data_IF_435764601538
#
_entry.id   IF_435764601538
#
_cell.length_a   1.000
_cell.length_b   1.000
_cell.length_c   1.000
_cell.angle_alpha   90.00
_cell.angle_beta   90.00
_cell.angle_gamma   90.00
#
_symmetry.space_group_name_H-M   'P 1'
#
loop_
_entity.id
_entity.type
_entity.pdbx_description
1 polymer ?
#
# COMPACT_ATOMS: atom_id res chain seq x y z
N UNK A 1 28.22 18.10 18.15
CA UNK A 1 27.26 17.58 18.31
C UNK A 1 26.50 16.25 17.20
N UNK A 2 27.53 15.32 17.06
CA UNK A 2 26.93 14.44 16.00
C UNK A 2 25.96 13.10 16.60
N UNK A 3 25.01 13.41 16.61
CA UNK A 3 23.72 12.63 16.64
C UNK A 3 23.62 12.74 15.31
N UNK A 4 23.66 12.24 14.12
CA UNK A 4 22.79 12.07 12.95
C UNK A 4 21.72 10.67 13.66
N UNK A 5 20.81 11.74 13.97
CA UNK A 5 19.56 10.04 13.96
C UNK A 5 19.27 9.41 13.06
N UNK A 6 19.99 8.21 13.04
CA UNK A 6 19.60 6.74 12.26
C UNK A 6 17.96 7.02 11.92
N UNK A 7 17.11 7.64 11.44
CA UNK A 7 15.47 7.77 10.81
C UNK A 7 15.51 6.19 10.35
N UNK A 8 15.19 5.34 11.39
CA UNK A 8 15.47 4.28 11.11
C UNK A 8 13.76 3.87 10.15
N UNK A 9 13.68 3.40 8.85
CA UNK A 9 12.50 3.52 8.33
C UNK A 9 11.44 2.73 9.03
N UNK A 10 10.22 2.99 9.36
CA UNK A 10 9.04 2.67 10.28
C UNK A 10 8.80 1.36 9.13
N UNK A 11 8.23 0.50 10.36
CA UNK A 11 7.67 -0.52 9.62
C UNK A 11 6.02 -0.41 8.70
N UNK A 12 5.95 -1.01 7.60
CA UNK A 12 4.08 -0.79 6.95
C UNK A 12 3.98 -2.11 7.30
N UNK A 13 2.74 -2.25 7.24
CA UNK A 13 1.77 -3.90 7.42
C UNK A 13 0.63 -3.53 7.01
N UNK A 14 -0.11 -4.32 6.03
CA UNK A 14 -1.40 -4.89 5.54
C UNK A 14 -2.29 -5.27 6.32
N UNK A 15 -3.54 -4.78 6.48
CA UNK A 15 -4.68 -5.42 7.49
C UNK A 15 -5.78 -5.25 6.82
N UNK A 16 -6.92 -6.09 7.07
CA UNK A 16 -8.24 -5.97 6.69
C UNK A 16 -8.55 -7.56 5.64
N UNK A 17 -7.79 -8.54 5.84
CA UNK A 17 -7.58 -9.96 4.69
C UNK A 17 -8.08 -10.38 5.55
N UNK A 18 -7.76 -10.76 7.06
CA UNK A 18 -8.57 -12.05 7.62
C UNK A 18 -9.46 -11.41 8.92
N UNK A 19 -10.27 -11.36 9.09
CA UNK A 19 -10.77 -11.34 10.46
C UNK A 19 -10.48 -12.05 11.96
N UNK A 20 -9.58 -12.88 11.74
CA UNK A 20 -8.91 -13.14 12.73
C UNK A 20 -7.85 -12.49 12.99
N UNK A 21 -7.39 -11.19 12.37
CA UNK A 21 -6.04 -10.63 12.53
C UNK A 21 -6.05 -9.75 13.83
N UNK A 22 -7.11 -9.53 14.25
CA UNK A 22 -7.48 -8.69 15.71
C UNK A 22 -7.68 -7.26 14.51
N UNK A 23 -8.47 -6.23 15.83
CA UNK A 23 -8.73 -4.94 14.96
C UNK A 23 -8.05 -4.07 14.74
N UNK A 24 -8.17 -3.19 14.02
CA UNK A 24 -7.14 -1.79 13.34
C UNK A 24 -6.67 -1.16 14.93
N UNK A 25 -7.26 -0.96 15.43
CA UNK A 25 -7.03 -0.17 16.79
C UNK A 25 -5.84 -1.25 17.48
N UNK A 26 -6.14 -2.16 17.51
CA UNK A 26 -5.83 -3.14 18.14
C UNK A 26 -4.32 -3.36 17.94
N UNK A 27 -3.79 -3.20 16.56
CA UNK A 27 -2.31 -3.51 15.22
C UNK A 27 -1.74 -2.27 15.65
N UNK A 28 -2.51 -1.14 15.63
CA UNK A 28 -2.23 0.17 15.90
C UNK A 28 -1.20 0.33 17.36
N UNK A 29 -2.27 -0.07 18.73
CA UNK A 29 -1.61 -0.43 19.81
C UNK A 29 -0.93 -0.85 20.12
N UNK A 30 -0.31 -2.11 19.36
CA UNK A 30 1.38 -2.50 19.09
C UNK A 30 2.61 -1.26 19.44
N UNK A 31 2.48 -0.27 18.78
CA UNK A 31 3.65 0.14 18.62
C UNK A 31 4.63 -0.14 18.07
N UNK A 32 4.40 -1.40 16.71
CA UNK A 32 5.37 -1.57 15.74
C UNK A 32 5.19 -1.01 14.66
N UNK A 33 4.22 -0.18 14.37
CA UNK A 33 3.81 -0.01 12.88
C UNK A 33 3.66 1.51 12.45
N UNK A 34 4.63 2.29 11.64
CA UNK A 34 4.40 3.74 11.30
C UNK A 34 3.38 3.26 9.82
N UNK A 35 3.38 2.20 9.50
CA UNK A 35 2.49 2.50 8.48
C UNK A 35 1.42 1.39 8.51
N UNK A 36 0.04 1.75 7.96
CA UNK A 36 -1.31 0.63 7.99
C UNK A 36 -1.54 0.69 6.53
N UNK A 37 -1.87 -0.23 5.52
CA UNK A 37 -2.22 -0.10 4.68
C UNK A 37 -3.78 -1.22 4.75
N UNK A 38 -4.71 -0.08 5.01
CA UNK A 38 -6.23 -0.73 4.37
C UNK A 38 -6.14 -1.54 3.78
N UNK A 39 -6.50 -3.12 3.51
CA UNK A 39 -6.51 -3.93 2.70
C UNK A 39 -7.79 -4.75 2.50
N UNK A 40 -8.77 -4.47 1.22
CA UNK A 40 -8.74 -3.63 -0.21
C UNK A 40 -9.89 -3.08 -0.51
N UNK A 41 -9.33 -1.73 -1.62
CA UNK A 41 -10.54 -1.74 -2.51
C UNK A 41 -10.68 -2.26 -3.62
N UNK A 42 -11.01 -3.94 -4.14
CA UNK A 42 -10.04 -4.69 -4.51
C UNK A 42 -11.52 -4.99 -5.89
N UNK A 43 -12.88 -3.54 -6.46
CA UNK A 43 -12.98 -3.50 -7.23
C UNK A 43 -13.25 -2.01 -8.12
N UNK A 44 -12.96 -1.49 -8.94
CA UNK A 44 -13.10 0.00 -9.49
C UNK A 44 -12.80 0.15 -11.00
N UNK A 45 -12.95 0.86 -11.21
CA UNK A 45 -12.75 1.35 -12.83
C UNK A 45 -13.52 0.66 -13.69
N UNK A 46 -13.17 0.87 -15.43
CA UNK A 46 -14.26 0.13 -16.38
C UNK A 46 -15.60 0.57 -15.97
N UNK A 47 -16.20 1.51 -15.49
CA UNK A 47 -17.32 1.93 -15.01
C UNK A 47 -18.07 1.57 -14.13
N UNK A 48 -17.77 0.42 -13.13
CA UNK A 48 -18.47 -0.94 -11.97
C UNK A 48 -18.24 0.29 -11.19
N UNK A 49 -19.58 0.33 -10.23
CA UNK A 49 -19.52 0.52 -8.80
C UNK A 49 -18.30 -0.10 -8.04
N UNK A 50 -17.72 1.30 -7.19
CA UNK A 50 -16.60 0.74 -6.40
C UNK A 50 -16.89 -0.35 -5.24
N UNK A 51 -15.79 -1.15 -4.95
CA UNK A 51 -16.41 -2.15 -3.90
C UNK A 51 -14.68 -2.37 -2.79
N UNK A 52 -15.47 -1.89 -1.71
CA UNK A 52 -14.11 -2.43 -0.15
C UNK A 52 -14.52 -4.03 -0.04
N UNK A 53 -13.37 -4.53 0.52
CA UNK A 53 -13.57 -5.89 0.86
C UNK A 53 -12.26 -5.96 2.13
N UNK A 54 -13.35 -6.20 3.96
CA UNK A 54 -12.45 -6.09 4.68
C UNK A 54 -12.57 -7.71 5.26
N UNK A 55 -12.90 -8.84 4.55
CA UNK A 55 -12.95 -9.72 4.92
C UNK A 55 -13.88 -10.16 6.03
N UNK A 56 -13.76 -10.89 7.26
CA UNK A 56 -14.51 -10.82 8.55
C UNK A 56 -14.75 -9.12 8.98
N UNK A 57 -14.00 -8.68 8.86
CA UNK A 57 -14.38 -7.34 10.09
C UNK A 57 -15.43 -6.66 10.05
N UNK A 58 -16.02 -6.30 8.61
CA UNK A 58 -17.36 -5.72 8.23
C UNK A 58 -17.90 -6.11 6.61
N UNK A 59 -19.10 -5.93 6.71
CA UNK A 59 -19.42 -5.82 5.35
C UNK A 59 -19.93 -4.21 4.98
N UNK A 60 -19.08 -3.68 4.37
CA UNK A 60 -19.43 -2.41 3.42
C UNK A 60 -20.80 -2.24 2.32
N UNK A 61 -20.93 -3.19 2.45
CA UNK A 61 -22.60 -3.15 1.81
C UNK A 61 -23.46 -2.46 1.98
N UNK A 62 -23.70 -2.66 3.66
CA UNK A 62 -24.79 -2.24 4.93
C UNK A 62 -24.47 -1.49 5.54
N UNK A 63 -23.40 -0.88 4.88
CA UNK A 63 -22.49 0.37 6.26
C UNK A 63 -21.93 -0.26 6.89
N UNK A 64 -21.68 -1.20 7.54
CA UNK A 64 -21.27 -1.90 8.79
C UNK A 64 -20.03 -1.65 8.75
N UNK A 65 -18.92 -1.13 7.61
CA UNK A 65 -17.65 -0.59 7.64
C UNK A 65 -16.92 0.37 8.64
N UNK A 66 -18.53 1.21 8.58
CA UNK A 66 -18.25 2.63 9.43
C UNK A 66 -17.30 2.73 10.53
N UNK A 67 -17.78 1.96 11.38
CA UNK A 67 -16.92 1.60 12.52
C UNK A 67 -15.26 1.50 12.61
N UNK A 68 -14.96 1.11 11.41
CA UNK A 68 -13.41 1.34 11.06
C UNK A 68 -12.86 2.86 11.32
N UNK A 69 -13.71 3.99 11.19
CA UNK A 69 -13.21 5.20 11.25
C UNK A 69 -12.02 5.30 12.35
N UNK A 70 -13.17 4.79 13.94
CA UNK A 70 -12.51 5.04 15.09
C UNK A 70 -11.30 4.25 15.24
N UNK A 71 -11.13 3.02 14.48
CA UNK A 71 -9.07 2.37 14.35
C UNK A 71 -8.22 3.09 13.71
N UNK A 72 -9.43 4.12 12.37
CA UNK A 72 -7.94 4.77 11.65
C UNK A 72 -7.70 6.01 12.73
N UNK A 73 -8.89 6.66 13.10
CA UNK A 73 -8.19 7.54 14.18
C UNK A 73 -7.62 7.50 15.06
N UNK A 74 -7.66 6.42 15.87
CA UNK A 74 -6.51 5.45 16.87
C UNK A 74 -4.98 5.63 16.26
N UNK A 75 -5.20 4.63 15.14
CA UNK A 75 -3.98 4.88 14.26
C UNK A 75 -3.40 6.26 14.28
N UNK A 76 -3.96 6.99 13.70
CA UNK A 76 -3.86 8.50 13.61
C UNK A 76 -2.94 9.24 14.38
N UNK A 77 -3.73 9.29 15.48
CA UNK A 77 -3.26 9.81 17.09
C UNK A 77 -1.68 9.44 17.73
N UNK A 78 -1.82 8.40 16.98
CA UNK A 78 -0.16 7.76 17.49
C UNK A 78 0.89 8.42 16.55
N UNK A 79 0.56 8.99 15.32
CA UNK A 79 1.57 9.29 14.19
C UNK A 79 1.71 8.45 13.20
N UNK A 80 0.46 6.76 12.87
CA UNK A 80 0.46 6.24 12.32
C UNK A 80 -0.45 6.80 11.02
N UNK A 81 0.71 6.56 9.74
CA UNK A 81 0.01 6.82 8.69
C UNK A 81 -1.24 5.70 8.07
N UNK A 82 -2.34 6.00 7.88
CA UNK A 82 -2.82 4.62 7.28
C UNK A 82 -3.51 5.05 5.94
N UNK A 83 -3.09 4.51 4.61
CA UNK A 83 -3.51 4.21 3.69
C UNK A 83 -4.66 3.56 3.29
N UNK A 84 -5.32 3.68 2.21
CA UNK A 84 -6.21 2.58 1.74
C UNK A 84 -5.33 2.12 0.27
N UNK A 85 -5.30 0.43 0.34
CA UNK A 85 -4.52 0.04 -0.55
C UNK A 85 -6.16 -0.40 -1.15
N UNK A 86 -5.56 -0.04 -2.94
CA UNK A 86 -6.31 -0.68 -4.03
C UNK A 86 -5.68 -1.92 -4.86
N UNK A 87 -6.67 -2.76 -5.20
CA UNK A 87 -5.63 -4.25 -5.97
C UNK A 87 -6.10 -5.01 -4.75
N UNK A 88 -4.58 -5.98 -5.00
CA UNK A 88 -4.51 -7.02 -4.08
C UNK A 88 -4.51 -8.15 -5.60
N UNK A 89 -4.17 -9.03 -5.15
CA UNK A 89 -4.20 -10.44 -6.04
C UNK A 89 -5.43 -11.10 -6.60
N UNK A 90 -6.18 -10.65 -5.84
CA UNK A 90 -7.89 -10.90 -6.04
C UNK A 90 -8.41 -9.38 -5.81
N UNK A 91 -9.25 -9.25 -7.16
CA UNK A 91 -10.39 -8.21 -7.55
C UNK A 91 -10.86 -8.13 -9.38
N UNK A 92 -11.35 -7.52 -9.38
CA UNK A 92 -11.88 -6.96 -10.83
C UNK A 92 -12.00 -5.30 -10.47
N UNK A 93 -9.89 -5.19 -10.87
CA UNK A 93 -10.08 -3.66 -11.73
C UNK A 93 -8.94 -3.51 -12.75
N UNK A 94 -9.72 -2.51 -13.51
CA UNK A 94 -8.48 -1.71 -14.23
C UNK A 94 -9.00 -0.42 -14.61
N UNK A 95 -8.27 0.39 -15.25
CA UNK A 95 -8.46 1.38 -15.70
C UNK A 95 -8.34 1.53 -16.99
N UNK A 96 -9.26 1.90 -18.26
CA UNK A 96 -9.41 1.57 -19.40
C UNK A 96 -8.93 3.19 -20.03
N UNK A 97 -9.25 4.26 -19.50
CA UNK A 97 -8.78 5.71 -20.13
C UNK A 97 -8.22 6.75 -18.99
N UNK A 98 -7.84 8.07 -19.31
CA UNK A 98 -7.91 9.19 -18.36
C UNK A 98 -9.33 9.56 -17.46
N UNK A 99 -10.20 9.51 -18.38
CA UNK A 99 -11.70 9.75 -17.73
C UNK A 99 -11.45 8.62 -16.82
N UNK A 100 -11.69 7.94 -16.53
CA UNK A 100 -11.98 6.49 -16.08
C UNK A 100 -10.75 6.42 -14.74
N UNK A 101 -9.46 6.59 -15.14
CA UNK A 101 -8.64 7.20 -13.63
C UNK A 101 -8.87 8.45 -13.19
N UNK A 102 -9.21 9.62 -13.92
CA UNK A 102 -10.27 10.79 -13.06
C UNK A 102 -11.37 10.16 -12.15
N UNK A 103 -12.10 9.67 -13.03
CA UNK A 103 -13.21 9.17 -11.64
C UNK A 103 -12.73 8.57 -10.90
N UNK A 104 -12.27 7.18 -11.02
CA UNK A 104 -11.79 6.96 -9.93
C UNK A 104 -11.43 7.87 -9.07
N UNK A 105 -10.37 8.72 -9.36
CA UNK A 105 -9.36 9.24 -8.47
C UNK A 105 -10.65 10.74 -7.80
N UNK A 106 -11.92 10.80 -8.02
CA UNK A 106 -12.61 11.21 -7.67
C UNK A 106 -13.52 10.78 -6.66
N UNK A 107 -14.00 9.30 -6.98
CA UNK A 107 -14.74 8.47 -5.96
C UNK A 107 -13.28 8.43 -5.14
N UNK A 108 -12.20 8.33 -4.79
CA UNK A 108 -11.60 8.14 -3.53
C UNK A 108 -10.99 9.58 -3.05
N UNK A 109 -11.10 10.20 -3.37
CA UNK A 109 -11.04 11.96 -2.87
C UNK A 109 -12.50 12.27 -1.57
N UNK A 110 -13.54 11.98 -2.72
CA UNK A 110 -14.99 11.90 -2.03
C UNK A 110 -15.31 10.81 -0.87
N UNK A 111 -14.78 10.13 -0.93
CA UNK A 111 -15.13 8.76 -0.33
C UNK A 111 -14.42 8.41 1.03
N UNK A 112 -13.17 8.56 0.66
CA UNK A 112 -12.01 8.55 2.13
C UNK A 112 -10.90 8.95 1.99
N UNK A 113 -10.61 10.02 1.33
CA UNK A 113 -9.76 11.54 1.63
C UNK A 113 -10.62 12.64 1.90
N UNK A 114 -9.74 13.37 2.14
CA UNK A 114 -10.42 15.15 2.70
C UNK A 114 -11.68 15.39 1.08
N UNK A 115 -12.23 14.91 0.55
CA UNK A 115 -13.29 15.28 -0.86
C UNK A 115 -14.66 15.12 0.15
N UNK A 116 -15.17 16.56 -0.18
CA UNK A 116 -16.74 16.26 0.01
C UNK A 116 -17.61 15.95 -0.52
N UNK A 117 -18.72 15.36 -1.29
CA UNK A 117 -20.02 15.43 -1.86
C UNK A 117 -20.95 14.87 -1.26
N UNK A 118 -21.76 15.77 -1.39
CA UNK A 118 -23.27 15.43 -0.61
C UNK A 118 -23.97 13.89 -1.48
N UNK A 119 -23.16 13.10 -2.28
CA UNK A 119 -23.62 11.97 -3.29
C UNK A 119 -22.61 10.67 -2.99
N UNK A 120 -21.56 10.88 -2.04
CA UNK A 120 -20.68 10.25 -1.68
C UNK A 120 -21.03 9.19 -0.72
N UNK A 121 -20.74 8.39 -0.69
CA UNK A 121 -20.98 7.24 0.50
C UNK A 121 -19.41 7.31 1.17
N UNK A 122 -19.27 7.39 2.50
CA UNK A 122 -18.04 7.43 3.00
C UNK A 122 -17.78 5.60 3.71
N UNK A 123 -17.44 4.60 3.24
CA UNK A 123 -17.58 2.94 3.26
C UNK A 123 -17.03 3.15 4.70
N UNK A 124 -16.16 3.66 5.08
CA UNK A 124 -14.73 3.56 6.49
C UNK A 124 -15.41 4.96 7.39
N UNK A 125 -16.66 5.39 7.32
CA UNK A 125 -16.69 6.50 8.02
C UNK A 125 -16.49 7.92 7.78
N UNK A 126 -16.26 8.87 8.88
CA UNK A 126 -15.91 9.85 8.53
C UNK A 126 -14.27 10.61 8.48
N UNK A 127 -13.32 8.96 9.09
CA UNK A 127 -11.90 9.31 9.02
C UNK A 127 -11.53 9.62 7.75
N UNK A 128 -10.59 10.70 7.57
CA UNK A 128 -9.78 11.29 6.15
C UNK A 128 -8.93 10.46 6.30
N UNK A 129 -8.56 8.89 5.49
CA UNK A 129 -7.10 8.69 5.01
C UNK A 129 -6.19 9.64 4.64
N UNK A 130 -4.66 9.06 5.48
CA UNK A 130 -3.63 9.63 5.06
C UNK A 130 -3.22 9.54 3.89
N UNK A 131 -3.48 8.43 2.20
CA UNK A 131 -3.17 8.69 1.38
C UNK A 131 -3.63 7.24 0.83
N UNK A 132 -3.32 7.11 -0.28
CA UNK A 132 -3.64 5.51 -1.53
C UNK A 132 -2.56 4.84 -1.88
N UNK A 133 -2.84 3.47 -1.67
CA UNK A 133 -1.16 2.53 -1.35
C UNK A 133 -2.31 1.87 -3.15
N UNK A 134 -1.52 1.74 -4.09
CA UNK A 134 -1.36 0.94 -5.23
C UNK A 134 -0.57 -0.01 -5.26
N UNK A 135 -1.49 -1.38 -4.91
CA UNK A 135 -0.92 -2.71 -4.87
C UNK A 135 -1.64 -3.55 -6.33
N UNK A 136 -1.14 -2.94 -7.39
CA UNK A 136 -1.83 -3.57 -8.67
C UNK A 136 -1.20 -4.61 -9.14
N UNK A 137 -1.84 -5.69 -9.05
CA UNK A 137 -1.06 -7.10 -9.37
C UNK A 137 -1.79 -7.87 -10.72
N UNK A 138 -2.29 -7.11 -11.07
CA UNK A 138 -3.40 -8.05 -12.58
C UNK A 138 -3.96 -6.51 -13.05
N UNK A 139 -4.59 -6.81 -14.18
CA UNK A 139 -5.02 -5.84 -15.04
C UNK A 139 -3.97 -5.59 -16.57
N UNK A 140 -4.86 -4.87 -17.54
CA UNK A 140 -3.70 -4.64 -18.80
C UNK A 140 -3.77 -3.04 -18.75
N UNK A 141 -4.09 -2.13 -17.66
CA UNK A 141 -4.81 -0.64 -18.31
C UNK A 141 -3.31 0.09 -18.04
N UNK A 142 -2.75 0.92 -18.82
CA UNK A 142 -1.57 1.38 -18.41
C UNK A 142 -2.55 3.00 -17.82
N UNK A 143 -3.33 2.91 -17.20
CA UNK A 143 -3.50 4.59 -16.95
C UNK A 143 -3.38 5.40 -14.82
N UNK A 144 -2.26 3.79 -14.53
CA UNK A 144 -2.06 3.98 -13.35
C UNK A 144 -1.14 5.31 -13.00
N UNK A 145 -0.51 5.58 -14.01
CA UNK A 145 0.04 7.18 -13.94
C UNK A 145 -1.07 8.44 -14.05
N UNK A 146 -1.69 7.84 -15.06
CA UNK A 146 -2.76 9.43 -14.61
C UNK A 146 -3.86 9.09 -13.11
N UNK A 147 -3.95 8.13 -12.84
CA UNK A 147 -4.62 8.06 -11.07
C UNK A 147 -3.85 8.60 -10.17
N UNK A 148 -2.38 8.46 -9.93
CA UNK A 148 -1.38 8.89 -9.32
C UNK A 148 -0.80 10.44 -9.78
N UNK A 149 -1.40 11.53 -11.21
CA UNK A 149 -1.09 12.71 -10.97
C UNK A 149 -2.21 13.05 -10.47
N UNK A 150 -3.65 12.51 -10.91
CA UNK A 150 -4.83 13.11 -10.08
C UNK A 150 -4.97 13.27 -8.62
N UNK A 151 -4.64 11.86 -7.96
CA UNK A 151 -4.70 11.68 -6.62
C UNK A 151 -3.57 12.91 -6.03
N UNK A 152 -2.60 13.11 -6.59
CA UNK A 152 -1.17 13.79 -6.31
C UNK A 152 -1.77 15.58 -6.14
N UNK A 153 -2.61 16.03 -7.20
CA UNK A 153 -3.21 17.35 -7.26
C UNK A 153 -4.19 17.51 -6.49
N UNK A 154 -4.72 16.30 -5.67
CA UNK A 154 -5.56 16.84 -4.22
C UNK A 154 -4.79 17.25 -3.32
N UNK A 155 -3.80 16.85 -2.91
CA UNK A 155 -2.52 17.55 -2.11
C UNK A 155 -2.62 19.11 -2.02
N UNK A 156 -3.24 19.90 -3.20
CA UNK A 156 -2.91 21.15 -3.16
C UNK A 156 -4.70 21.82 -2.74
N UNK A 157 -5.35 20.85 -2.26
CA UNK A 157 -6.60 21.46 -1.80
C UNK A 157 -7.04 20.98 0.12
N UNK A 158 -5.54 20.76 0.47
CA UNK A 158 -5.51 20.96 1.79
C UNK A 158 -4.33 20.27 2.43
N UNK A 159 -4.86 18.72 2.53
CA UNK A 159 -3.96 18.07 3.22
C UNK A 159 -3.27 17.26 2.48
N UNK A 160 -1.96 17.48 2.09
CA UNK A 160 -1.01 16.33 1.80
C UNK A 160 -1.55 14.65 1.54
N UNK A 161 -1.99 14.15 0.19
CA UNK A 161 -2.22 13.13 -0.19
C UNK A 161 -0.83 12.08 -0.44
N UNK A 162 -0.71 11.41 0.64
CA UNK A 162 0.47 10.17 0.54
C UNK A 162 0.07 9.16 -0.99
N UNK A 163 1.44 8.98 -1.68
CA UNK A 163 1.06 7.89 -2.60
C UNK A 163 1.76 6.48 -2.27
N UNK A 164 1.65 5.28 -1.61
CA UNK A 164 2.44 3.78 -1.75
C UNK A 164 1.85 3.29 -2.99
N UNK A 165 3.03 2.60 -3.24
CA UNK A 165 2.90 1.64 -4.34
C UNK A 165 3.31 -0.04 -3.81
N UNK A 166 2.74 -1.25 -4.40
CA UNK A 166 3.46 -2.50 -3.81
C UNK A 166 3.88 -2.98 -5.29
N UNK A 167 4.94 -2.64 -5.63
CA UNK A 167 5.00 -3.48 -7.14
C UNK A 167 6.19 -4.86 -6.62
N UNK A 168 5.81 -5.89 -7.14
CA UNK A 168 6.45 -7.04 -7.45
C UNK A 168 8.07 -6.73 -7.57
N UNK A 169 9.16 -7.84 -6.91
CA UNK A 169 10.56 -7.69 -7.33
C UNK A 169 11.06 -7.73 -8.90
N UNK A 170 10.41 -8.00 -9.43
CA UNK A 170 10.75 -7.95 -11.16
C UNK A 170 10.75 -6.41 -11.77
N UNK A 171 12.01 -6.06 -12.49
CA UNK A 171 11.95 -4.55 -12.50
C UNK A 171 12.33 -4.70 -13.99
N UNK A 172 11.74 -3.55 -14.75
CA UNK A 172 10.72 -2.88 -14.54
C UNK A 172 9.39 -3.88 -13.84
N UNK A 173 8.76 -3.10 -12.78
CA UNK A 173 7.35 -3.96 -12.47
C UNK A 173 6.51 -3.44 -13.70
N UNK A 174 5.58 -4.91 -14.52
CA UNK A 174 4.71 -4.73 -15.57
C UNK A 174 3.77 -3.72 -15.39
N UNK A 175 3.16 -3.64 -14.35
CA UNK A 175 1.79 -2.79 -13.81
C UNK A 175 2.14 -1.65 -13.75
N UNK A 176 2.95 -1.16 -12.75
CA UNK A 176 3.28 0.06 -11.89
C UNK A 176 4.79 0.68 -12.26
N UNK A 177 5.48 0.23 -12.97
CA UNK A 177 6.82 0.58 -13.53
C UNK A 177 6.25 1.80 -14.19
N UNK A 178 5.30 2.24 -15.09
CA UNK A 178 4.94 3.68 -15.82
C UNK A 178 4.75 4.51 -14.74
N UNK A 179 3.69 3.79 -13.87
CA UNK A 179 3.29 5.00 -12.31
C UNK A 179 4.37 5.64 -11.65
N UNK A 180 4.93 4.45 -11.21
CA UNK A 180 6.56 5.04 -10.47
C UNK A 180 7.45 5.77 -10.90
N UNK A 181 7.32 5.42 -12.63
CA UNK A 181 8.38 6.50 -13.07
C UNK A 181 7.79 8.31 -13.16
N UNK A 182 6.41 8.50 -12.79
CA UNK A 182 6.44 9.80 -12.48
C UNK A 182 6.93 10.46 -11.33
N UNK A 183 7.51 10.05 -10.31
CA UNK A 183 8.00 10.34 -9.09
C UNK A 183 6.85 10.91 -8.16
N UNK A 184 5.86 10.45 -7.92
CA UNK A 184 4.87 11.14 -7.13
C UNK A 184 4.30 10.03 -5.89
N UNK A 185 5.36 8.87 -6.13
CA UNK A 185 4.78 8.02 -4.79
C UNK A 185 5.77 8.60 -3.83
N UNK A 186 5.50 8.60 -2.84
CA UNK A 186 5.89 8.54 -1.71
C UNK A 186 6.70 7.45 -1.01
N UNK A 187 5.79 6.41 -1.29
CA UNK A 187 6.50 5.18 -0.35
C UNK A 187 6.74 3.70 -1.61
N UNK A 188 7.46 3.22 -1.28
CA UNK A 188 7.80 1.95 -2.51
C UNK A 188 7.54 0.68 -1.55
N UNK A 189 7.06 -0.17 -1.44
CA UNK A 189 6.80 -1.63 -0.03
C UNK A 189 6.98 -2.70 -1.75
N UNK A 190 8.57 -2.44 -2.41
CA UNK A 190 8.95 -3.69 -3.02
C UNK A 190 8.44 -5.17 -2.54
N UNK A 191 7.36 -6.03 -3.19
CA UNK A 191 7.02 -7.19 -2.97
C UNK A 191 8.11 -8.13 -3.17
N UNK A 192 9.16 -8.21 -2.22
CA UNK A 192 10.50 -9.82 -2.30
C UNK A 192 9.66 -11.18 -1.85
N UNK A 193 8.90 -11.23 -2.68
CA UNK A 193 8.45 -12.66 -2.38
C UNK A 193 6.95 -13.33 -4.00
N UNK A 194 6.76 -14.66 -3.96
CA UNK A 194 6.49 -15.16 -4.52
C UNK A 194 7.18 -14.93 -6.27
N UNK A 195 8.13 -14.26 -6.18
CA UNK A 195 9.37 -14.09 -7.43
C UNK A 195 10.51 -14.71 -7.36
N UNK A 196 10.96 -16.39 -7.26
CA UNK A 196 12.40 -16.81 -7.15
C UNK A 196 13.56 -15.66 -7.93
N UNK A 197 13.88 -15.43 -9.00
CA UNK A 197 14.19 -14.46 -9.36
C UNK A 197 15.32 -13.18 -8.86
N UNK A 198 14.09 -12.93 -7.74
CA UNK A 198 14.53 -11.58 -7.38
C UNK A 198 14.02 -11.82 -5.71
N UNK A 199 13.76 -12.70 -4.61
CA UNK A 199 13.73 -12.78 -3.65
C UNK A 199 15.09 -13.52 -3.10
N UNK A 200 14.63 -13.94 -1.43
CA UNK A 200 15.24 -14.56 -1.12
C UNK A 200 14.93 -15.71 -0.71
N UNK A 201 15.95 -17.11 -0.90
CA UNK A 201 16.04 -18.14 -1.26
C UNK A 201 16.93 -18.71 0.29
N UNK A 202 16.34 -19.60 0.73
CA UNK A 202 17.30 -20.31 2.01
C UNK A 202 18.61 -20.41 1.87
N UNK A 203 19.77 -19.91 2.53
CA UNK A 203 20.59 -19.71 2.37
C UNK A 203 21.88 -18.84 1.29
N UNK A 204 21.02 -17.80 0.21
CA UNK A 204 21.07 -17.52 -0.37
C UNK A 204 20.11 -16.14 -0.75
N UNK A 205 21.29 -14.91 -0.02
CA UNK A 205 20.69 -13.28 -0.64
C UNK A 205 21.15 -12.41 -1.87
N UNK A 206 21.75 -13.41 -2.53
CA UNK A 206 22.21 -12.24 -3.91
C UNK A 206 21.01 -11.96 -4.61
N UNK A 207 19.86 -12.79 -5.07
CA UNK A 207 19.23 -12.17 -5.78
C UNK A 207 18.04 -11.16 -4.85
N UNK A 208 17.72 -11.24 -4.01
CA UNK A 208 17.51 -10.21 -3.08
C UNK A 208 18.38 -8.63 -3.04
N UNK A 209 19.13 -9.22 -3.18
CA UNK A 209 20.60 -7.92 -2.69
C UNK A 209 20.71 -7.53 -4.04
N UNK A 210 20.67 -8.08 -5.26
CA UNK A 210 21.12 -7.53 -6.39
C UNK A 210 19.65 -6.59 -6.98
N UNK A 211 18.50 -7.62 -6.33
CA UNK A 211 17.49 -6.50 -7.47
C UNK A 211 16.70 -5.66 -5.91
N UNK A 212 17.16 -5.29 -4.90
CA UNK A 212 16.99 -4.38 -3.88
C UNK A 212 18.12 -3.11 -4.40
N UNK A 213 19.14 -3.27 -4.67
CA UNK A 213 20.13 -2.00 -5.14
C UNK A 213 19.52 -1.72 -6.46
N UNK A 214 19.05 -2.43 -7.34
CA UNK A 214 18.52 -1.87 -8.66
C UNK A 214 17.25 -1.19 -8.61
N UNK A 215 16.21 -1.25 -7.41
CA UNK A 215 15.02 -1.02 -6.44
C UNK A 215 15.47 0.53 -6.26
N UNK A 216 16.60 0.92 -5.23
CA UNK A 216 16.93 1.71 -4.87
C UNK A 216 17.70 2.79 -5.12
N UNK A 217 18.37 2.54 -6.57
CA UNK A 217 18.99 2.97 -7.85
C UNK A 217 18.48 3.48 -8.84
N UNK A 218 16.85 2.64 -9.00
CA UNK A 218 16.41 3.03 -10.09
C UNK A 218 14.97 4.06 -9.89
N UNK A 219 14.23 3.69 -8.58
CA UNK A 219 12.92 4.89 -8.46
C UNK A 219 13.59 5.70 -7.69
N UNK A 220 13.11 6.68 -8.23
CA UNK A 220 12.70 8.21 -6.99
C UNK A 220 11.54 7.93 -6.21
N UNK A 221 11.38 7.61 -4.96
CA UNK A 221 10.79 7.61 -3.81
C UNK A 221 10.92 7.97 -2.42
N UNK A 222 10.15 8.76 -1.55
CA UNK A 222 10.30 9.33 -0.11
C UNK A 222 11.70 8.10 0.53
N UNK A 223 10.66 7.32 0.84
CA UNK A 223 10.73 6.33 1.39
C UNK A 223 10.94 4.40 0.37
N UNK A 224 11.77 3.74 0.11
CA UNK A 224 11.76 2.29 -0.16
C UNK A 224 11.84 1.25 0.74
N UNK A 225 10.78 0.20 0.69
CA UNK A 225 11.14 -0.72 1.60
C UNK A 225 10.98 -2.24 1.31
N UNK A 226 11.55 -3.06 2.05
CA UNK A 226 12.13 -4.27 1.64
C UNK A 226 11.04 -5.25 2.46
N UNK A 227 9.30 -5.52 0.94
CA UNK A 227 8.38 -6.00 1.77
C UNK A 227 8.62 -7.19 1.66
N UNK A 228 7.98 -7.98 2.93
CA UNK A 228 8.09 -9.46 3.25
C UNK A 228 7.02 -10.12 3.92
N UNK A 229 7.03 -11.68 3.04
CA UNK A 229 5.94 -12.38 3.73
C UNK A 229 6.07 -12.69 5.70
N UNK A 230 5.40 -12.01 6.37
CA UNK A 230 5.50 -11.58 8.21
C UNK A 230 5.45 -13.59 8.19
N UNK A 231 5.11 -14.72 7.39
CA UNK A 231 5.02 -15.77 7.91
C UNK A 231 5.30 -17.01 6.60
N UNK A 232 5.93 -17.76 7.14
CA UNK A 232 6.35 -19.08 6.04
C UNK A 232 4.83 -19.25 5.08
N UNK A 233 3.50 -19.21 5.53
CA UNK A 233 2.28 -19.23 4.90
C UNK A 233 1.74 -18.38 4.62
N UNK A 234 2.39 -16.94 4.96
CA UNK A 234 1.83 -15.66 3.99
C UNK A 234 1.85 -15.73 2.78
N UNK A 235 2.50 -16.28 1.86
CA UNK A 235 3.15 -16.16 0.37
C UNK A 235 3.52 -17.65 0.00
N UNK A 236 3.22 -17.84 -1.26
CA UNK A 236 4.12 -18.62 -1.86
C UNK A 236 5.37 -19.40 -1.58
N UNK A 237 6.20 -18.03 -1.76
CA UNK A 237 8.06 -18.65 -1.08
C UNK A 237 8.19 -17.28 -1.27
N UNK A 238 9.69 -16.89 -0.43
CA UNK A 238 10.43 -15.44 -0.26
C UNK A 238 10.48 -15.50 1.54
N UNK A 239 9.74 -16.11 2.37
CA UNK A 239 9.83 -16.22 3.61
C UNK A 239 11.12 -16.04 3.86
N UNK A 240 11.90 -14.98 5.29
CA UNK A 240 13.02 -14.83 5.16
C UNK A 240 12.86 -15.17 7.09
N UNK A 241 13.93 -16.04 7.45
CA UNK A 241 13.89 -16.52 8.89
C UNK A 241 14.38 -15.03 9.40
N UNK A 242 13.50 -14.78 10.75
CA UNK A 242 14.38 -13.73 11.60
C UNK A 242 16.04 -13.67 11.68
N UNK A 243 16.46 -14.69 11.87
CA UNK A 243 17.76 -15.08 12.10
C UNK A 243 18.39 -14.40 10.97
N UNK A 244 18.34 -14.95 9.64
CA UNK A 244 18.69 -14.31 8.31
C UNK A 244 18.50 -13.13 8.13
N UNK A 245 17.19 -12.51 7.96
CA UNK A 245 16.69 -11.23 7.81
C UNK A 245 17.84 -10.31 8.77
N UNK A 246 17.94 -10.41 9.64
CA UNK A 246 18.96 -9.58 10.86
C UNK A 246 19.92 -9.43 10.79
N UNK A 247 20.61 -10.61 10.49
CA UNK A 247 21.89 -10.75 10.25
C UNK A 247 22.74 -10.87 8.98
N UNK A 248 21.74 -11.17 7.80
CA UNK A 248 22.29 -11.76 6.12
C UNK A 248 21.84 -10.50 5.36
N UNK A 249 20.83 -9.88 5.34
CA UNK A 249 19.73 -8.85 4.59
C UNK A 249 19.69 -7.35 5.14
N UNK A 250 19.31 -7.40 6.41
CA UNK A 250 18.95 -6.20 6.70
C UNK A 250 20.35 -5.11 7.34
N UNK A 251 21.47 -5.45 7.58
CA UNK A 251 23.07 -5.17 7.64
C UNK A 251 24.12 -4.86 6.04
N UNK A 252 22.90 -5.49 4.85
CA UNK A 252 23.42 -5.17 3.69
C UNK A 252 23.14 -4.08 2.65
N UNK A 253 21.53 -3.55 3.18
CA UNK A 253 21.01 -2.48 2.37
C UNK A 253 20.63 -1.27 3.30
N UNK A 254 21.55 -1.22 4.46
CA UNK A 254 21.91 0.52 4.98
C UNK A 254 22.05 1.20 4.38
#
# INVERSE_FOLDING_TARGET
SLTKSSHAGGISIYWGQNGNEGTLEATCATGKYAYVNIAFLNKFGKGQTPELNLAGHCNPANNGCVGTSTGIKSCQSRGIKVLLSLGGGIGSYNLTSRLDAKNVADYLWNSFLGGKSRSATRPLGDAVLDGIDFDIEQGSGGHWPDLARYLSEYSKRGRKVYLGAAPQCPFPDSNLGTALNTGLFDYVWVQFYNNPPCQYTTGNTANILDSWTRWTTSINAREIFLGLPAAPAAGGSGFIPVADLNSKVLPAIR
#
